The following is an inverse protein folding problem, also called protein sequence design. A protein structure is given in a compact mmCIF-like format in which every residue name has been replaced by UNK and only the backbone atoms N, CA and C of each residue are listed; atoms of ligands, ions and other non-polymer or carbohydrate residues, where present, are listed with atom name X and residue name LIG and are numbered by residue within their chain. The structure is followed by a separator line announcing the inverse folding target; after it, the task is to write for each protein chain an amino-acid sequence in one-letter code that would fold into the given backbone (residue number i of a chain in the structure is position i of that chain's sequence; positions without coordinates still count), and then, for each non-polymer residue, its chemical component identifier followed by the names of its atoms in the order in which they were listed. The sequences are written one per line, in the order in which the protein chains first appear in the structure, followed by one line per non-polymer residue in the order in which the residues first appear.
data_IF_690002790542
#
_entry.id   IF_690002790542
#
_cell.length_a   1.000
_cell.length_b   1.000
_cell.length_c   1.000
_cell.angle_alpha   90.00
_cell.angle_beta   90.00
_cell.angle_gamma   90.00
#
_symmetry.space_group_name_H-M   'P 1'
#
loop_
_entity.id
_entity.type
_entity.pdbx_description
1 polymer ?
#
# COMPACT_ATOMS: atom_id res chain seq x y z
N UNK A 1 61.76 17.84 12.37
CA UNK A 1 60.99 18.54 12.25
C UNK A 1 59.74 18.04 11.36
N UNK A 2 60.30 18.30 9.77
CA UNK A 2 59.31 18.41 8.66
C UNK A 2 58.45 16.31 8.97
N UNK A 3 59.43 15.56 8.83
CA UNK A 3 59.06 14.16 8.40
C UNK A 3 57.81 13.57 10.03
N UNK A 4 58.35 14.25 11.31
CA UNK A 4 57.29 14.38 12.61
C UNK A 4 56.11 14.82 11.92
N UNK A 5 55.41 16.04 11.68
CA UNK A 5 54.82 16.95 11.00
C UNK A 5 53.78 15.49 10.17
N UNK A 6 54.51 15.21 9.23
CA UNK A 6 53.67 14.57 7.85
C UNK A 6 53.52 12.88 8.52
N UNK A 7 53.87 12.32 9.82
CA UNK A 7 53.69 11.18 10.43
C UNK A 7 52.64 11.50 10.90
N UNK A 8 52.59 13.06 11.67
CA UNK A 8 50.73 13.19 12.45
C UNK A 8 49.89 13.21 11.33
N UNK A 9 50.28 13.94 10.70
CA UNK A 9 49.02 13.99 9.82
C UNK A 9 48.52 13.21 8.84
N UNK A 10 49.58 11.83 8.64
CA UNK A 10 48.71 10.45 8.15
C UNK A 10 48.08 9.56 9.44
N UNK A 11 48.94 9.93 10.60
CA UNK A 11 48.13 8.82 11.71
C UNK A 11 46.47 10.08 12.17
N UNK A 12 46.41 10.79 11.86
CA UNK A 12 44.73 11.73 11.71
C UNK A 12 44.27 11.47 11.25
N UNK A 13 44.49 11.27 9.87
CA UNK A 13 43.35 10.80 8.63
C UNK A 13 43.33 9.43 8.49
N UNK A 14 43.69 8.23 9.44
CA UNK A 14 43.69 7.08 9.41
C UNK A 14 42.16 6.78 10.56
N UNK A 15 42.36 7.38 11.27
CA UNK A 15 41.18 7.89 12.92
C UNK A 15 40.06 8.09 12.34
N UNK A 16 39.22 9.04 11.12
CA UNK A 16 38.25 8.99 10.51
C UNK A 16 37.74 8.09 9.92
N UNK A 17 37.76 7.00 9.59
CA UNK A 17 36.93 5.89 9.48
C UNK A 17 35.92 5.30 9.94
N UNK A 18 35.07 6.04 10.33
CA UNK A 18 33.85 5.84 11.66
C UNK A 18 33.48 4.25 10.20
N UNK A 19 34.01 3.04 10.48
CA UNK A 19 33.44 1.83 9.97
C UNK A 19 31.90 1.76 10.59
N UNK A 20 30.89 2.34 9.61
CA UNK A 20 29.49 2.33 9.80
C UNK A 20 29.41 0.63 9.55
N UNK A 21 28.91 -0.41 10.47
CA UNK A 21 28.60 -1.70 10.52
C UNK A 21 27.34 -1.58 9.70
N UNK A 22 26.99 -1.92 8.83
CA UNK A 22 25.64 -1.57 7.79
C UNK A 22 24.54 -3.10 8.63
N UNK A 23 24.42 -2.78 9.73
CA UNK A 23 23.67 -3.75 10.02
C UNK A 23 22.05 -3.99 9.43
N UNK A 24 22.07 -5.78 8.63
CA UNK A 24 21.22 -5.52 7.89
C UNK A 24 19.79 -4.82 7.99
N UNK A 25 18.93 -4.88 7.29
CA UNK A 25 17.16 -3.47 7.45
C UNK A 25 16.48 -4.69 8.71
N UNK A 26 16.78 -5.67 8.65
CA UNK A 26 16.09 -6.76 9.58
C UNK A 26 16.43 -6.08 11.04
N UNK A 27 17.70 -6.09 11.55
CA UNK A 27 18.13 -5.60 12.68
C UNK A 27 17.91 -4.13 12.99
N UNK A 28 17.93 -3.15 12.09
CA UNK A 28 17.51 -2.20 12.13
C UNK A 28 16.10 -1.57 12.37
N UNK A 29 15.33 -2.61 12.05
CA UNK A 29 14.03 -2.56 11.78
C UNK A 29 13.57 -2.66 13.77
N UNK A 30 14.00 -3.66 14.24
CA UNK A 30 13.44 -3.46 16.02
C UNK A 30 13.97 -2.15 16.50
N UNK A 31 14.65 -1.44 16.09
CA UNK A 31 14.82 -0.21 16.53
C UNK A 31 14.16 0.83 16.34
N UNK A 32 13.05 1.23 15.04
CA UNK A 32 11.55 1.84 14.67
C UNK A 32 10.86 1.98 15.74
N UNK A 33 10.37 3.37 16.16
CA UNK A 33 9.17 3.01 17.32
C UNK A 33 7.93 4.23 16.82
N UNK A 34 7.37 4.02 17.21
CA UNK A 34 6.12 4.83 17.41
C UNK A 34 6.61 6.29 17.40
N UNK A 35 6.54 7.50 17.03
CA UNK A 35 6.81 8.25 17.29
C UNK A 35 8.28 9.04 16.63
N UNK A 36 8.94 8.23 16.47
CA UNK A 36 10.12 8.63 16.02
C UNK A 36 10.18 9.63 14.42
N UNK A 37 11.26 10.74 14.55
CA UNK A 37 10.46 11.05 13.39
C UNK A 37 11.47 11.02 11.73
N UNK A 38 10.94 11.40 10.82
CA UNK A 38 12.08 11.06 9.19
C UNK A 38 13.31 11.26 9.39
N UNK A 39 13.75 12.39 10.47
CA UNK A 39 15.31 12.33 10.38
C UNK A 39 16.07 11.30 11.52
N UNK A 40 15.11 11.08 12.12
CA UNK A 40 15.44 9.25 13.02
C UNK A 40 15.68 8.77 12.33
N UNK A 41 14.78 8.32 11.83
CA UNK A 41 14.23 6.85 10.60
C UNK A 41 15.48 7.19 9.28
N UNK A 42 15.77 8.22 8.94
CA UNK A 42 16.66 8.53 7.62
C UNK A 42 18.44 8.29 8.21
N UNK A 43 18.31 8.36 9.66
CA UNK A 43 20.05 7.84 10.38
C UNK A 43 20.28 6.27 10.68
N UNK A 44 18.47 6.19 11.12
CA UNK A 44 18.99 4.58 11.28
C UNK A 44 18.31 3.67 10.09
N UNK A 45 18.03 3.82 8.96
CA UNK A 45 18.05 2.82 8.08
C UNK A 45 18.19 3.36 6.29
N UNK A 46 18.50 4.95 6.89
CA UNK A 46 19.15 5.62 5.38
C UNK A 46 17.89 5.80 4.43
N UNK A 47 18.47 6.37 3.70
CA UNK A 47 17.43 6.73 2.19
C UNK A 47 16.11 5.12 2.29
N UNK A 48 14.94 5.53 1.87
CA UNK A 48 14.13 4.75 1.47
C UNK A 48 14.31 4.33 -0.29
N UNK A 49 13.95 2.74 -0.43
CA UNK A 49 14.01 2.57 -1.87
C UNK A 49 13.11 3.72 -2.58
N UNK A 50 11.41 3.52 -2.11
CA UNK A 50 10.65 4.22 -2.23
C UNK A 50 10.03 4.99 -1.31
N UNK A 51 9.83 6.18 -1.79
CA UNK A 51 9.33 7.53 -1.04
C UNK A 51 7.77 8.37 -1.67
N UNK A 52 6.54 8.24 -0.67
CA UNK A 52 5.37 9.19 -1.04
C UNK A 52 4.79 9.58 0.17
N UNK A 53 4.22 10.67 -0.22
CA UNK A 53 3.69 11.91 0.41
C UNK A 53 2.37 11.80 -0.11
N UNK A 54 1.50 12.52 1.04
CA UNK A 54 0.13 13.54 0.99
C UNK A 54 -0.16 14.22 2.12
N UNK A 55 -0.04 15.64 2.23
CA UNK A 55 -0.27 16.92 3.07
C UNK A 55 0.39 15.98 4.43
N UNK A 56 -0.48 15.95 5.23
CA UNK A 56 0.57 15.37 6.34
C UNK A 56 0.99 13.37 6.85
N UNK A 57 0.30 13.01 5.75
CA UNK A 57 0.97 11.60 5.89
C UNK A 57 2.03 11.29 4.81
N UNK A 58 2.82 10.48 5.32
CA UNK A 58 3.96 9.87 4.32
C UNK A 58 4.42 8.68 4.96
N UNK A 59 5.31 7.80 3.89
CA UNK A 59 5.10 6.32 3.74
C UNK A 59 6.67 6.08 2.95
N UNK A 60 7.72 5.38 3.38
CA UNK A 60 8.79 5.09 3.64
C UNK A 60 8.99 3.59 3.31
N UNK A 61 9.16 3.06 2.33
CA UNK A 61 9.51 1.85 2.37
C UNK A 61 10.90 1.57 1.62
N UNK A 62 11.33 0.16 2.69
CA UNK A 62 12.90 -0.45 2.00
C UNK A 62 12.96 -1.79 1.90
N UNK A 63 13.40 -1.90 0.78
CA UNK A 63 13.68 -3.38 -0.05
C UNK A 63 14.89 -4.17 0.38
N UNK A 64 14.88 -5.00 1.22
CA UNK A 64 16.29 -6.01 1.25
C UNK A 64 16.10 -7.23 0.91
N UNK A 65 16.90 -7.59 0.02
CA UNK A 65 17.10 -9.11 -1.10
C UNK A 65 17.90 -9.05 -2.40
N UNK A 66 18.07 -10.25 -2.71
CA UNK A 66 18.58 -10.78 -3.61
C UNK A 66 17.51 -10.94 -5.16
N UNK A 67 18.03 -11.21 -6.08
CA UNK A 67 17.07 -11.22 -7.27
C UNK A 67 16.27 -12.31 -7.67
N UNK A 68 16.05 -13.02 -6.47
CA UNK A 68 15.63 -14.53 -7.30
C UNK A 68 14.54 -15.05 -6.19
N UNK A 69 14.76 -14.72 -4.65
CA UNK A 69 13.73 -15.72 -4.05
C UNK A 69 12.94 -15.74 -2.95
N UNK A 70 13.67 -14.27 -2.07
CA UNK A 70 12.91 -13.33 -1.07
C UNK A 70 13.27 -11.93 -1.34
N UNK A 71 11.87 -11.31 -1.46
CA UNK A 71 12.16 -10.01 -1.49
C UNK A 71 11.86 -9.68 -0.02
N UNK A 72 12.47 -8.62 0.88
CA UNK A 72 12.04 -8.35 2.53
C UNK A 72 11.76 -6.91 2.29
N UNK A 73 10.99 -6.66 2.73
CA UNK A 73 9.43 -5.52 2.61
C UNK A 73 9.92 -4.63 4.38
N UNK A 74 9.89 -3.49 4.15
CA UNK A 74 10.18 -2.71 5.43
C UNK A 74 9.25 -1.46 5.12
N UNK A 75 8.03 -1.38 5.42
CA UNK A 75 7.41 -0.09 5.00
C UNK A 75 7.21 0.90 6.97
N UNK A 76 7.21 1.94 6.53
CA UNK A 76 6.93 3.18 7.61
C UNK A 76 6.68 4.20 6.92
N UNK A 77 5.23 3.94 8.02
CA UNK A 77 4.01 5.50 7.95
C UNK A 77 4.66 6.57 8.92
N UNK A 78 4.36 7.92 8.27
CA UNK A 78 4.66 8.51 9.16
C UNK A 78 3.40 9.70 9.30
N UNK A 79 3.08 10.36 10.26
CA UNK A 79 1.95 11.39 9.72
C UNK A 79 2.39 12.62 11.16
N UNK A 80 2.80 14.17 10.10
CA UNK A 80 2.90 15.15 10.85
C UNK A 80 4.22 14.86 10.81
N UNK A 81 4.99 13.92 10.17
CA UNK A 81 6.66 13.73 10.14
C UNK A 81 7.42 12.74 11.44
N UNK A 82 6.06 12.04 11.79
CA UNK A 82 6.36 10.94 13.02
C UNK A 82 5.71 9.60 12.59
N UNK A 83 6.43 8.65 12.97
CA UNK A 83 6.27 7.12 12.99
C UNK A 83 4.91 7.02 13.23
N UNK A 84 3.82 6.66 12.64
CA UNK A 84 2.30 5.89 13.47
C UNK A 84 2.47 4.03 13.35
N UNK A 85 2.99 3.76 12.06
CA UNK A 85 2.97 2.38 11.47
C UNK A 85 4.42 2.08 11.07
N UNK A 86 4.77 0.48 11.28
CA UNK A 86 5.63 -0.32 10.72
C UNK A 86 4.94 -1.59 10.89
N UNK A 87 5.53 -2.18 9.52
CA UNK A 87 5.15 -3.57 8.84
C UNK A 87 6.81 -4.30 8.31
N UNK A 88 6.92 -5.21 8.53
CA UNK A 88 8.22 -6.09 8.13
C UNK A 88 7.62 -7.72 7.30
N UNK A 89 7.94 -7.60 6.52
CA UNK A 89 7.18 -9.43 5.70
C UNK A 89 7.95 -9.74 4.86
N UNK A 90 8.32 -11.00 4.26
CA UNK A 90 9.19 -11.53 3.36
C UNK A 90 8.03 -11.73 2.30
N UNK A 91 8.13 -11.40 0.98
CA UNK A 91 7.70 -11.71 -0.17
C UNK A 91 8.41 -12.81 -1.00
N UNK A 92 7.35 -14.15 -1.27
CA UNK A 92 7.72 -14.95 -1.49
C UNK A 92 6.87 -14.34 -3.24
N UNK A 93 8.37 -14.58 -4.36
CA UNK A 93 7.75 -14.15 -5.36
C UNK A 93 7.18 -14.57 -5.89
N UNK A 94 5.60 -14.37 -6.26
CA UNK A 94 5.07 -15.32 -7.48
C UNK A 94 4.99 -14.01 -8.81
N UNK A 95 5.80 -15.15 -9.88
CA UNK A 95 5.38 -14.20 -11.49
C UNK A 95 4.22 -14.05 -11.42
N UNK A 96 3.78 -12.94 -12.03
CA UNK A 96 3.65 -12.39 -14.10
C UNK A 96 2.49 -11.39 -13.85
N UNK A 97 2.84 -10.89 -14.54
CA UNK A 97 2.56 -9.59 -16.22
C UNK A 97 1.69 -9.06 -15.74
N UNK A 98 1.73 -7.42 -15.62
CA UNK A 98 0.60 -6.56 -16.35
C UNK A 98 0.31 -7.01 -17.73
N UNK A 99 -1.14 -6.71 -17.76
CA UNK A 99 -1.65 -7.07 -18.98
C UNK A 99 -3.57 -7.04 -19.16
N UNK A 100 -3.80 -6.40 -19.07
CA UNK A 100 -5.33 -6.14 -19.90
C UNK A 100 -6.73 -6.46 -18.98
N UNK A 101 -6.49 -5.26 -18.51
CA UNK A 101 -8.09 -5.47 -17.58
C UNK A 101 -8.83 -4.26 -18.22
N UNK A 102 -9.70 -4.44 -18.93
CA UNK A 102 -10.95 -4.52 -19.59
C UNK A 102 -11.70 -5.12 -20.75
N UNK A 103 -12.15 -5.98 -20.13
CA UNK A 103 -13.62 -6.58 -20.53
C UNK A 103 -13.92 -8.06 -19.94
N UNK A 104 -14.48 -7.82 -19.42
CA UNK A 104 -15.57 -8.98 -18.98
C UNK A 104 -16.92 -8.87 -18.75
N UNK A 105 -17.66 -8.29 -19.46
CA UNK A 105 -19.16 -8.10 -19.35
C UNK A 105 -19.96 -9.45 -19.10
N UNK A 106 -20.09 -9.88 -17.72
CA UNK A 106 -21.18 -11.13 -17.20
C UNK A 106 -22.18 -10.26 -17.08
N UNK A 107 -22.73 -10.82 -17.69
CA UNK A 107 -24.35 -10.64 -17.51
C UNK A 107 -25.07 -11.44 -16.27
N UNK A 108 -25.22 -10.72 -15.45
CA UNK A 108 -25.57 -11.46 -13.81
C UNK A 108 -27.56 -11.25 -14.17
N UNK A 109 -27.69 -12.62 -14.95
CA UNK A 109 -29.03 -12.64 -14.58
C UNK A 109 -29.56 -12.80 -12.96
N UNK A 110 -29.61 -12.18 -12.07
CA UNK A 110 -29.74 -12.24 -10.65
C UNK A 110 -30.52 -11.78 -10.54
N UNK A 111 -32.06 -11.68 -9.34
CA UNK A 111 -32.88 -10.63 -9.06
C UNK A 111 -31.60 -9.55 -7.93
N UNK A 112 -31.99 -8.45 -8.52
CA UNK A 112 -31.04 -7.35 -7.96
C UNK A 112 -30.36 -6.93 -8.00
N UNK A 113 -29.23 -7.55 -9.72
CA UNK A 113 -28.66 -6.94 -10.37
C UNK A 113 -28.98 -5.19 -10.97
N UNK A 114 -28.04 -3.98 -10.91
CA UNK A 114 -28.25 -3.15 -11.28
C UNK A 114 -27.04 -2.90 -12.54
N UNK A 115 -27.97 -2.48 -13.57
CA UNK A 115 -28.04 -2.56 -14.82
C UNK A 115 -27.16 -0.93 -15.01
N UNK A 116 -26.14 -0.90 -16.26
CA UNK A 116 -25.05 -0.21 -16.76
C UNK A 116 -25.51 1.26 -16.41
N UNK A 117 -27.14 1.49 -16.69
CA UNK A 117 -27.25 3.44 -16.81
C UNK A 117 -27.98 3.52 -14.90
N UNK A 118 -29.01 2.65 -14.59
CA UNK A 118 -28.88 2.97 -13.07
C UNK A 118 -27.12 2.89 -12.48
N UNK A 119 -26.55 2.02 -12.47
CA UNK A 119 -25.20 2.09 -11.85
C UNK A 119 -24.38 3.17 -12.22
N UNK A 120 -24.23 4.12 -13.68
CA UNK A 120 -23.55 5.28 -13.69
C UNK A 120 -24.23 6.16 -12.95
N UNK A 121 -25.50 6.17 -13.17
CA UNK A 121 -26.11 7.18 -11.95
C UNK A 121 -25.15 6.95 -10.61
N UNK A 122 -25.81 6.09 -10.28
CA UNK A 122 -25.63 5.52 -8.58
C UNK A 122 -23.77 5.80 -8.65
N UNK A 123 -22.69 5.54 -10.12
CA UNK A 123 -21.67 6.09 -9.69
C UNK A 123 -21.40 7.79 -9.19
N UNK A 124 -22.07 8.58 -10.45
CA UNK A 124 -21.74 9.77 -10.35
C UNK A 124 -22.15 10.71 -9.19
N UNK A 125 -23.70 10.30 -8.72
CA UNK A 125 -23.98 10.74 -7.65
C UNK A 125 -22.86 10.59 -6.24
N UNK A 126 -22.43 9.39 -5.95
CA UNK A 126 -21.09 9.05 -5.36
C UNK A 126 -20.20 9.92 -5.55
N UNK A 127 -19.70 9.88 -6.84
CA UNK A 127 -17.99 10.62 -6.61
C UNK A 127 -18.50 12.27 -6.54
N UNK A 128 -19.61 12.81 -6.84
CA UNK A 128 -19.71 14.00 -6.30
C UNK A 128 -20.78 14.50 -5.29
N UNK A 129 -20.27 13.84 -4.71
CA UNK A 129 -21.21 13.71 -3.09
C UNK A 129 -19.74 13.88 -2.00
N UNK A 130 -20.16 15.18 -1.14
CA UNK A 130 -19.42 15.53 0.38
C UNK A 130 -19.12 14.13 1.07
N UNK A 131 -20.21 13.34 1.23
CA UNK A 131 -20.61 12.04 2.38
C UNK A 131 -20.40 10.50 1.10
N UNK A 132 -19.32 10.29 -0.03
CA UNK A 132 -19.73 9.26 -0.24
C UNK A 132 -20.37 8.41 -0.16
N UNK A 133 -19.60 7.92 1.31
CA UNK A 133 -19.90 6.64 1.78
C UNK A 133 -21.26 6.49 2.23
N UNK A 134 -21.71 7.39 3.09
CA UNK A 134 -22.95 6.98 2.95
C UNK A 134 -24.02 7.49 1.97
N UNK A 135 -23.58 8.08 1.05
CA UNK A 135 -24.22 8.28 -0.43
C UNK A 135 -24.37 6.93 -1.28
N UNK A 136 -23.84 6.14 -1.21
CA UNK A 136 -23.13 4.79 -2.03
C UNK A 136 -24.05 3.63 -0.78
N UNK A 137 -23.83 3.60 0.37
CA UNK A 137 -24.90 2.92 1.57
C UNK A 137 -26.23 2.72 1.15
N UNK A 138 -27.22 4.25 0.55
CA UNK A 138 -28.66 4.21 0.25
C UNK A 138 -28.67 3.63 -0.60
N UNK A 139 -27.85 4.17 -1.72
CA UNK A 139 -28.28 3.67 -3.27
C UNK A 139 -28.18 2.23 -3.72
N UNK A 140 -27.01 1.33 -2.96
CA UNK A 140 -27.07 0.11 -3.00
C UNK A 140 -27.69 -1.02 -2.33
N UNK A 141 -28.81 -0.43 -1.46
CA UNK A 141 -30.01 -0.93 -0.69
C UNK A 141 -30.74 -1.83 -1.77
N UNK A 142 -30.78 -3.60 -0.79
CA UNK A 142 -31.22 -4.72 -1.76
C UNK A 142 -30.60 -4.74 -3.58
N UNK A 143 -29.58 -4.00 -3.79
CA UNK A 143 -28.92 -4.39 -5.08
C UNK A 143 -27.62 -5.45 -5.13
N UNK A 144 -27.25 -5.90 -5.98
CA UNK A 144 -26.31 -6.37 -6.58
C UNK A 144 -25.24 -6.01 -7.27
N UNK A 145 -23.98 -5.73 -7.26
CA UNK A 145 -23.10 -5.32 -7.83
C UNK A 145 -22.00 -7.04 -8.67
N UNK A 146 -21.19 -6.60 -9.92
CA UNK A 146 -20.41 -7.05 -10.01
C UNK A 146 -18.90 -6.68 -9.52
N UNK A 147 -17.88 -7.51 -9.29
CA UNK A 147 -16.77 -7.12 -8.95
C UNK A 147 -16.11 -5.53 -10.10
N UNK A 148 -16.76 -5.77 -11.11
CA UNK A 148 -16.13 -4.65 -12.38
C UNK A 148 -16.57 -3.32 -11.86
N UNK A 149 -18.04 -3.72 -11.49
CA UNK A 149 -18.61 -2.34 -10.64
C UNK A 149 -18.28 -2.07 -9.57
N UNK A 150 -17.92 -2.44 -8.70
CA UNK A 150 -17.37 -2.51 -7.38
C UNK A 150 -16.00 -1.95 -7.64
N UNK A 151 -15.16 -2.41 -8.61
CA UNK A 151 -13.72 -1.89 -9.15
C UNK A 151 -13.99 -0.41 -9.09
N UNK A 152 -14.79 0.16 -9.88
CA UNK A 152 -15.38 1.37 -10.50
C UNK A 152 -15.62 2.38 -9.48
N UNK A 153 -16.39 2.08 -8.55
CA UNK A 153 -16.72 2.52 -7.64
C UNK A 153 -15.41 2.67 -6.60
N UNK A 154 -14.52 1.78 -6.68
CA UNK A 154 -13.17 2.10 -5.28
C UNK A 154 -12.26 3.20 -6.16
N UNK A 155 -11.91 2.93 -7.54
CA UNK A 155 -11.78 3.95 -8.27
C UNK A 155 -11.95 5.37 -8.48
N UNK A 156 -12.95 5.80 -7.50
CA UNK A 156 -13.37 7.39 -6.89
C UNK A 156 -12.25 7.82 -6.08
N UNK A 157 -11.60 6.47 -5.33
CA UNK A 157 -10.38 7.00 -4.49
C UNK A 157 -9.37 6.58 -5.43
N UNK A 158 -8.37 7.68 -4.87
CA UNK A 158 -6.21 7.24 -5.56
C UNK A 158 -6.04 6.44 -4.14
N UNK A 159 -6.26 6.36 -3.06
CA UNK A 159 -5.38 5.36 -2.20
C UNK A 159 -5.95 4.26 -1.04
N UNK A 160 -5.25 2.91 -1.72
CA UNK A 160 -6.02 2.13 -1.49
C UNK A 160 -6.60 1.71 0.35
N UNK A 161 -6.01 2.92 0.89
CA UNK A 161 -6.71 2.60 2.40
C UNK A 161 -8.29 3.51 2.36
N UNK A 162 -8.85 3.81 1.25
CA UNK A 162 -10.36 4.44 0.93
C UNK A 162 -10.76 3.90 0.01
N UNK A 163 -10.35 3.13 -0.65
CA UNK A 163 -10.48 1.71 -1.61
C UNK A 163 -11.29 0.62 -0.88
N UNK A 164 -10.42 0.29 0.41
CA UNK A 164 -10.75 -0.68 1.40
C UNK A 164 -11.63 -0.26 2.23
N UNK A 165 -11.77 0.82 2.56
CA UNK A 165 -13.18 1.28 3.60
C UNK A 165 -14.03 1.34 2.43
N UNK A 166 -14.16 1.32 1.34
CA UNK A 166 -15.29 1.18 0.02
C UNK A 166 -15.60 0.06 -0.02
N UNK A 167 -14.88 -0.59 -0.17
CA UNK A 167 -14.85 -2.61 -0.23
C UNK A 167 -15.48 -2.52 1.13
N UNK A 168 -15.24 -2.31 2.02
CA UNK A 168 -15.81 -2.92 3.30
C UNK A 168 -17.78 -2.87 3.16
N UNK A 169 -18.00 -1.34 2.66
CA UNK A 169 -19.33 -0.56 2.43
C UNK A 169 -20.01 -1.69 1.30
N UNK A 170 -19.21 -2.27 0.49
CA UNK A 170 -19.53 -2.96 -1.02
C UNK A 170 -19.53 -4.88 -0.63
N UNK A 171 -18.87 -4.92 -0.01
CA UNK A 171 -18.56 -6.33 0.37
C UNK A 171 -19.75 -7.30 0.23
N UNK A 172 -20.85 -6.79 0.76
CA UNK A 172 -22.17 -7.86 1.06
C UNK A 172 -23.14 -7.80 -0.57
N UNK A 173 -22.29 -6.69 -1.02
CA UNK A 173 -23.46 -6.03 -2.19
C UNK A 173 -22.69 -6.99 -3.70
N UNK A 174 -21.68 -7.61 -3.76
CA UNK A 174 -20.94 -8.09 -4.27
C UNK A 174 -21.23 -10.02 -4.72
N UNK A 175 -21.96 -9.60 -5.91
CA UNK A 175 -22.86 -10.74 -7.09
C UNK A 175 -21.91 -11.90 -7.31
N UNK A 176 -20.77 -11.42 -7.59
CA UNK A 176 -19.98 -12.39 -8.55
C UNK A 176 -18.80 -12.87 -7.53
N UNK A 177 -18.94 -13.72 -6.88
CA UNK A 177 -17.45 -14.01 -6.25
C UNK A 177 -16.46 -14.70 -6.70
N UNK A 178 -16.70 -15.06 -7.72
CA UNK A 178 -15.38 -16.02 -8.35
C UNK A 178 -14.53 -15.11 -8.62
N UNK A 179 -14.72 -13.63 -9.01
CA UNK A 179 -14.01 -12.41 -9.49
C UNK A 179 -13.10 -11.60 -8.54
N UNK A 180 -13.30 -12.10 -7.67
CA UNK A 180 -12.91 -11.42 -6.32
C UNK A 180 -11.10 -10.73 -6.36
N UNK A 181 -10.44 -11.95 -7.50
CA UNK A 181 -9.11 -12.13 -7.38
C UNK A 181 -8.73 -10.30 -8.69
N UNK A 182 -9.84 -9.58 -9.02
CA UNK A 182 -9.91 -8.49 -9.47
C UNK A 182 -9.84 -7.75 -8.75
N UNK A 183 -10.69 -7.26 -7.50
CA UNK A 183 -10.61 -6.81 -6.86
C UNK A 183 -9.49 -6.28 -6.14
N UNK A 184 -8.89 -7.76 -5.36
CA UNK A 184 -7.72 -8.13 -4.82
C UNK A 184 -6.27 -7.43 -5.86
N UNK A 185 -6.22 -7.63 -6.63
CA UNK A 185 -5.25 -7.12 -8.11
C UNK A 185 -5.23 -5.86 -8.22
N UNK A 186 -6.49 -5.44 -8.40
CA UNK A 186 -6.55 -3.93 -8.47
C UNK A 186 -5.67 -2.65 -7.31
N UNK A 187 -5.53 -3.40 -5.64
CA UNK A 187 -4.60 -2.76 -4.96
C UNK A 187 -2.90 -2.45 -5.37
N UNK A 188 -2.78 -1.71 -5.28
CA UNK A 188 -0.90 -1.09 -5.21
C UNK A 188 -0.36 -2.08 -3.88
N UNK A 189 -0.86 -2.33 -3.08
CA UNK A 189 -0.11 -2.58 -2.06
C UNK A 189 -0.33 -3.97 -1.57
N UNK A 190 0.54 -4.81 -1.61
CA UNK A 190 0.55 -6.33 -1.05
C UNK A 190 -0.32 -6.56 0.38
N UNK A 191 0.10 -5.10 1.58
CA UNK A 191 -0.67 -5.39 2.97
C UNK A 191 -2.37 -5.22 2.35
N UNK A 192 -2.93 -3.64 1.34
CA UNK A 192 -4.00 -3.47 1.00
C UNK A 192 -5.12 -5.09 0.63
N UNK A 193 -4.14 -5.58 -0.65
CA UNK A 193 -4.48 -6.67 -1.16
C UNK A 193 -4.68 -8.17 0.25
N UNK A 194 -3.93 -8.41 0.93
CA UNK A 194 -4.50 -9.01 2.25
C UNK A 194 -5.52 -8.72 2.94
N UNK A 195 -6.04 -7.57 3.15
CA UNK A 195 -7.11 -6.50 3.89
C UNK A 195 -8.39 -6.55 2.84
N UNK A 196 -7.92 -6.43 1.78
CA UNK A 196 -9.09 -6.95 0.85
C UNK A 196 -9.58 -8.47 0.54
N UNK A 197 -8.35 -9.09 0.99
CA UNK A 197 -8.86 -10.69 1.10
C UNK A 197 -9.74 -11.02 2.15
N UNK A 198 -8.91 -10.82 3.48
CA UNK A 198 -9.50 -10.01 4.83
C UNK A 198 -11.31 -9.81 4.96
N UNK A 199 -11.68 -8.71 4.16
CA UNK A 199 -12.54 -8.14 3.73
C UNK A 199 -13.73 -8.74 2.97
N UNK A 200 -13.57 -9.82 1.85
CA UNK A 200 -13.85 -10.48 0.82
C UNK A 200 -13.87 -12.42 1.27
N UNK A 201 -13.58 -12.13 2.88
CA UNK A 201 -13.61 -13.59 2.86
C UNK A 201 -12.91 -14.74 2.40
N UNK A 202 -11.95 -14.38 1.63
CA UNK A 202 -10.87 -15.06 0.71
C UNK A 202 -9.99 -15.86 1.58
N UNK A 203 -9.88 -17.06 1.58
CA UNK A 203 -8.41 -17.96 2.62
C UNK A 203 -7.37 -17.61 1.97
#
# INVERSE_FOLDING_TARGET
MRKFKQLLLLVISITLVSCHTTGSIKQKAWKVQQGMTTEEIGQLLGKPDFRRFDGSLEQWEYQSGGIATSCKFLIIEFRNGKVTSMDSYNEIAKETSVGDLYSSKISLDTVGSIDDNEFEKIYNETKNSVFKDSTLEKAIINKKLSCAQCLKLMSIYTFDNDKLKMLQVLKDHIADTTNYDNIVNSLDFISSKNKAKEILGIP
#
